data_IF_907361901360
#
_entry.id   IF_907361901360
#
_cell.length_a   1.000
_cell.length_b   1.000
_cell.length_c   1.000
_cell.angle_alpha   90.00
_cell.angle_beta   90.00
_cell.angle_gamma   90.00
#
_symmetry.space_group_name_H-M   'P 1'
#
loop_
_entity.id
_entity.type
_entity.pdbx_description
1 polymer ?
#
# COMPACT_ATOMS: atom_id res chain seq x y z
N UNK A 1 6.08 10.64 21.94
CA UNK A 1 6.37 11.09 20.59
C UNK A 1 6.89 12.27 20.47
N UNK A 2 7.93 12.62 19.40
CA UNK A 2 8.57 13.80 19.24
C UNK A 2 7.99 14.01 17.66
N UNK A 3 8.28 15.72 17.40
CA UNK A 3 8.19 15.69 15.86
C UNK A 3 8.74 16.96 15.13
N UNK A 4 9.23 16.87 14.39
CA UNK A 4 10.72 17.46 13.62
C UNK A 4 10.36 17.37 12.47
N UNK A 5 10.64 18.67 11.35
CA UNK A 5 10.71 18.96 10.29
C UNK A 5 9.83 17.86 9.22
N UNK A 6 8.33 17.92 9.80
CA UNK A 6 7.38 17.37 9.84
C UNK A 6 7.35 16.47 9.67
N UNK A 7 7.69 15.42 10.22
CA UNK A 7 8.24 13.99 10.78
C UNK A 7 7.67 13.80 12.11
N UNK A 8 7.25 12.46 12.36
CA UNK A 8 6.50 12.29 13.78
C UNK A 8 7.30 10.85 14.14
N UNK A 9 8.29 10.79 15.44
CA UNK A 9 9.15 10.07 15.29
C UNK A 9 8.16 9.22 17.15
N UNK A 10 7.82 7.86 16.97
CA UNK A 10 7.55 6.91 17.81
C UNK A 10 8.19 6.04 18.00
N UNK A 11 8.12 5.52 19.10
CA UNK A 11 8.00 3.84 19.75
C UNK A 11 7.31 2.82 18.96
N UNK A 12 7.58 1.61 18.83
CA UNK A 12 6.85 0.95 18.27
C UNK A 12 5.18 0.82 19.19
N UNK A 13 5.31 0.69 20.27
CA UNK A 13 3.64 0.97 21.26
C UNK A 13 3.09 2.41 20.85
N UNK A 14 3.87 3.20 20.66
CA UNK A 14 3.14 5.05 20.28
C UNK A 14 2.87 4.70 18.88
N UNK A 15 3.48 4.09 17.91
CA UNK A 15 2.76 3.98 16.84
C UNK A 15 1.41 2.63 16.40
N UNK A 16 1.49 1.68 17.22
CA UNK A 16 0.27 1.30 17.54
C UNK A 16 -1.05 1.93 17.87
N UNK A 17 -0.76 2.84 19.06
CA UNK A 17 -1.94 3.77 19.41
C UNK A 17 -1.91 4.87 18.13
N UNK A 18 -1.43 5.28 17.75
CA UNK A 18 -0.93 6.62 16.75
C UNK A 18 -2.03 5.99 15.67
N UNK A 19 -1.76 4.74 15.34
CA UNK A 19 -1.87 3.90 14.19
C UNK A 19 -3.46 3.50 13.88
N UNK A 20 -3.92 3.29 14.67
CA UNK A 20 -5.29 2.71 15.31
C UNK A 20 -5.76 3.96 15.48
N UNK A 21 -5.48 5.16 15.96
CA UNK A 21 -6.25 6.27 15.97
C UNK A 21 -6.40 6.95 14.34
N UNK A 22 -5.98 6.79 13.45
CA UNK A 22 -6.07 7.35 12.48
C UNK A 22 -7.17 6.65 11.29
N UNK A 23 -7.98 8.15 10.67
CA UNK A 23 -8.28 7.90 9.73
C UNK A 23 -7.99 7.70 8.28
N UNK A 24 -8.25 6.90 7.56
CA UNK A 24 -7.92 6.61 6.27
C UNK A 24 -9.11 6.72 5.26
N UNK A 25 -9.15 7.81 4.61
CA UNK A 25 -9.72 7.29 3.20
C UNK A 25 -9.52 6.75 2.68
N UNK A 26 -8.47 6.54 1.62
CA UNK A 26 -8.33 5.78 0.64
C UNK A 26 -8.12 4.04 0.76
N UNK A 27 -8.46 3.54 -0.27
CA UNK A 27 -8.37 1.92 0.25
C UNK A 27 -7.11 1.11 0.31
N UNK A 28 -6.75 0.45 1.61
CA UNK A 28 -5.28 0.02 1.56
C UNK A 28 -5.48 -1.38 1.32
N UNK A 29 -4.96 -2.46 0.84
CA UNK A 29 -4.85 -3.29 0.22
C UNK A 29 -3.34 -4.64 0.73
N UNK A 30 -2.19 -3.68 0.45
CA UNK A 30 -1.32 -4.15 0.73
C UNK A 30 -0.30 -3.14 1.49
N UNK A 31 1.04 -3.63 1.70
CA UNK A 31 2.19 -2.93 2.58
C UNK A 31 3.24 -4.01 2.32
N UNK A 32 4.38 -2.76 1.69
CA UNK A 32 5.58 -2.94 1.21
C UNK A 32 6.57 -3.02 2.14
N UNK A 33 7.49 -4.04 1.73
CA UNK A 33 8.59 -4.06 2.78
C UNK A 33 9.87 -3.95 2.38
N UNK A 34 10.15 -2.87 2.45
CA UNK A 34 12.14 -1.84 2.32
C UNK A 34 13.23 -1.98 2.30
N UNK A 35 14.39 -1.96 1.93
CA UNK A 35 15.23 -1.60 2.64
C UNK A 35 15.64 -0.53 2.19
N UNK A 36 16.50 0.52 3.22
CA UNK A 36 17.21 1.90 2.27
C UNK A 36 18.54 1.45 1.50
N UNK A 37 18.98 -0.08 1.49
CA UNK A 37 20.26 0.04 1.43
C UNK A 37 21.23 1.20 1.86
N UNK A 38 21.04 2.35 1.55
CA UNK A 38 22.01 3.49 1.65
C UNK A 38 20.95 4.26 2.20
N UNK A 39 21.00 5.03 3.26
CA UNK A 39 21.33 4.81 4.47
C UNK A 39 21.53 3.64 4.75
N UNK A 40 22.54 2.56 5.26
CA UNK A 40 22.92 1.80 6.09
C UNK A 40 22.96 1.91 7.89
N UNK A 41 23.19 1.00 8.57
CA UNK A 41 23.37 0.96 9.88
C UNK A 41 24.83 2.16 10.30
N UNK A 42 25.96 2.13 9.24
CA UNK A 42 26.69 3.00 9.60
C UNK A 42 26.74 4.59 9.41
N UNK A 43 25.05 4.68 8.79
CA UNK A 43 24.73 6.33 8.99
C UNK A 43 24.37 6.86 10.17
N UNK A 44 23.90 5.55 11.09
CA UNK A 44 23.06 5.84 12.25
C UNK A 44 23.71 6.21 13.34
N UNK A 45 23.84 7.05 13.94
CA UNK A 45 24.79 7.26 15.15
C UNK A 45 23.81 7.29 16.58
N UNK A 46 22.59 6.51 16.54
CA UNK A 46 21.35 6.23 17.37
C UNK A 46 21.03 7.68 17.92
N UNK A 47 21.04 9.26 17.17
CA UNK A 47 20.20 10.45 17.55
C UNK A 47 19.98 10.78 16.64
N UNK A 48 20.35 10.71 15.37
CA UNK A 48 20.17 11.23 14.09
C UNK A 48 19.01 10.82 13.22
N UNK A 49 17.91 10.40 14.06
CA UNK A 49 16.78 9.89 13.44
C UNK A 49 16.10 10.72 12.49
N UNK A 50 15.70 11.82 12.52
CA UNK A 50 15.14 13.26 11.96
C UNK A 50 15.90 13.66 10.79
N UNK A 51 17.12 14.00 10.91
CA UNK A 51 18.19 14.35 9.87
C UNK A 51 18.19 13.12 8.89
N UNK A 52 18.22 11.78 9.41
CA UNK A 52 18.58 10.89 8.50
C UNK A 52 16.66 10.54 7.75
N UNK A 53 16.37 11.28 8.08
CA UNK A 53 14.46 10.93 7.29
C UNK A 53 14.37 12.42 6.80
N UNK A 54 14.87 13.45 6.84
CA UNK A 54 15.04 14.82 6.32
C UNK A 54 16.10 14.99 4.79
N UNK A 55 17.05 14.09 5.45
CA UNK A 55 18.23 13.91 3.81
C UNK A 55 17.36 12.85 3.37
N UNK A 56 17.35 11.57 3.76
CA UNK A 56 16.28 10.44 2.46
C UNK A 56 14.98 11.79 1.50
N UNK A 57 14.35 12.31 2.19
CA UNK A 57 13.43 13.31 1.72
C UNK A 57 14.16 14.19 0.82
N UNK A 58 15.26 14.75 1.45
CA UNK A 58 15.73 15.75 0.33
C UNK A 58 16.19 14.96 -1.03
N UNK A 59 16.82 13.83 -0.76
CA UNK A 59 17.33 13.10 -1.90
C UNK A 59 16.07 12.48 -2.65
N UNK A 60 15.11 12.31 -2.27
CA UNK A 60 13.79 11.82 -3.05
C UNK A 60 13.32 13.31 -3.95
N UNK A 61 13.18 14.22 -2.93
CA UNK A 61 12.62 15.63 -3.61
C UNK A 61 14.03 16.36 -4.46
N UNK A 62 14.76 16.24 -4.36
CA UNK A 62 15.87 16.89 -5.07
C UNK A 62 16.07 16.32 -6.37
N UNK A 63 16.86 14.92 -6.14
CA UNK A 63 17.40 14.16 -6.88
C UNK A 63 16.71 13.22 -8.12
N UNK A 64 15.54 12.77 -7.36
CA UNK A 64 14.36 12.19 -8.11
C UNK A 64 13.28 12.54 -8.42
N UNK A 65 13.17 14.03 -8.37
CA UNK A 65 12.10 14.64 -8.47
C UNK A 65 10.96 14.56 -8.03
N UNK A 66 10.78 13.95 -7.18
CA UNK A 66 9.36 13.41 -6.20
C UNK A 66 8.57 14.87 -5.29
N UNK A 67 7.72 14.66 -5.45
CA UNK A 67 6.64 16.14 -4.30
C UNK A 67 7.18 15.57 -3.00
N UNK A 68 7.62 14.41 -2.65
CA UNK A 68 8.10 14.01 -0.57
C UNK A 68 8.65 12.81 -0.88
N UNK A 69 9.16 12.39 0.26
CA UNK A 69 9.68 11.14 0.73
C UNK A 69 8.97 10.11 0.29
N UNK A 70 9.33 8.67 -0.11
CA UNK A 70 9.16 7.88 -1.25
C UNK A 70 7.85 7.30 -0.42
N UNK A 71 8.31 6.45 1.15
CA UNK A 71 7.64 5.65 2.02
C UNK A 71 6.85 6.38 2.76
N UNK A 72 5.70 5.87 3.52
CA UNK A 72 5.16 6.47 4.45
C UNK A 72 5.81 6.50 5.98
N UNK A 73 6.30 5.12 6.40
CA UNK A 73 7.38 5.24 7.64
C UNK A 73 8.43 4.67 7.15
N UNK A 74 9.06 5.21 8.01
CA UNK A 74 10.73 4.60 8.37
C UNK A 74 11.16 3.95 9.64
N UNK A 75 11.45 2.96 9.43
CA UNK A 75 11.96 1.62 10.89
C UNK A 75 13.24 1.77 11.08
N UNK A 76 13.85 2.15 12.45
CA UNK A 76 15.15 2.74 12.53
C UNK A 76 16.02 1.44 13.66
N UNK A 77 17.25 1.42 12.87
CA UNK A 77 17.69 0.02 14.03
C UNK A 77 17.39 -0.11 15.14
N UNK A 78 17.52 0.81 16.25
CA UNK A 78 16.96 0.80 17.59
C UNK A 78 14.96 0.13 17.78
N UNK A 79 14.27 -0.01 16.96
CA UNK A 79 12.86 -0.09 16.92
C UNK A 79 12.59 1.34 16.54
N UNK A 80 13.08 2.46 16.60
CA UNK A 80 11.92 4.07 16.33
C UNK A 80 11.34 3.62 15.29
N UNK A 81 10.14 4.13 14.82
CA UNK A 81 9.49 4.61 13.33
C UNK A 81 9.56 6.10 13.45
N UNK A 82 9.55 6.26 12.20
CA UNK A 82 9.44 7.89 11.80
C UNK A 82 8.14 7.89 10.76
N UNK A 83 7.53 8.92 10.87
CA UNK A 83 6.60 9.28 9.67
C UNK A 83 7.03 9.37 8.19
N UNK A 84 7.04 9.53 6.87
CA UNK A 84 7.12 10.25 6.07
C UNK A 84 5.84 10.72 5.13
N UNK A 85 5.95 10.20 3.96
CA UNK A 85 4.57 10.36 3.16
C UNK A 85 3.65 10.37 4.06
N UNK A 86 2.61 11.41 2.98
CA UNK A 86 0.95 11.38 4.13
C UNK A 86 -0.02 9.85 3.58
N UNK A 87 -0.28 9.20 4.54
CA UNK A 87 -1.50 7.80 4.44
C UNK A 87 -2.57 8.00 3.38
N UNK A 88 -2.51 9.39 3.45
CA UNK A 88 -3.68 9.25 2.16
C UNK A 88 -3.22 9.73 0.63
N UNK A 89 -1.33 9.83 0.68
CA UNK A 89 -1.11 9.91 -0.75
C UNK A 89 -0.57 8.80 -0.68
N UNK A 90 -0.60 7.95 -2.52
CA UNK A 90 0.08 6.61 -2.69
C UNK A 90 1.43 6.74 -2.50
N UNK A 91 2.21 5.80 -1.99
CA UNK A 91 3.58 6.00 -1.63
C UNK A 91 4.51 5.73 -3.22
N UNK A 92 5.78 6.10 -3.54
CA UNK A 92 6.30 6.09 -4.22
C UNK A 92 7.38 5.22 -4.34
N UNK A 93 7.46 3.74 -3.95
CA UNK A 93 8.05 2.88 -3.07
C UNK A 93 8.52 1.91 -4.38
N UNK A 94 7.61 1.41 -5.09
CA UNK A 94 7.73 0.17 -6.11
C UNK A 94 6.89 0.54 -6.86
N UNK A 95 7.42 1.04 -8.31
CA UNK A 95 7.42 1.14 -9.63
C UNK A 95 5.96 0.54 -10.21
N UNK A 96 5.06 0.92 -10.71
CA UNK A 96 3.87 -0.39 -11.05
C UNK A 96 2.73 -0.68 -9.99
N UNK A 97 3.35 -0.66 -8.75
CA UNK A 97 2.52 -1.41 -7.73
C UNK A 97 2.43 -0.69 -6.68
N UNK A 98 2.71 0.69 -6.20
CA UNK A 98 2.12 1.84 -5.20
C UNK A 98 0.73 1.46 -4.70
N UNK A 99 -0.09 1.80 -5.37
CA UNK A 99 -1.78 1.40 -6.01
C UNK A 99 -2.67 0.76 -4.48
N UNK A 100 -2.56 1.85 -3.41
CA UNK A 100 -3.63 0.52 -2.47
C UNK A 100 -2.59 0.47 -1.48
N UNK A 101 -1.50 1.13 -1.41
CA UNK A 101 -0.06 0.46 -0.34
C UNK A 101 0.34 1.47 0.90
N UNK A 102 0.43 0.80 1.39
CA UNK A 102 1.49 1.26 2.74
C UNK A 102 2.72 0.99 2.49
N UNK A 103 4.16 1.72 2.90
CA UNK A 103 5.49 1.37 2.39
C UNK A 103 6.17 1.53 3.11
N UNK A 104 6.93 0.86 4.10
CA UNK A 104 7.75 0.83 5.36
C UNK A 104 9.59 0.73 4.59
N UNK A 105 9.85 1.79 5.07
CA UNK A 105 11.38 1.67 4.42
C UNK A 105 11.99 1.13 6.15
N UNK A 106 13.06 0.37 5.48
CA UNK A 106 13.68 -0.12 7.22
C UNK A 106 15.24 0.08 6.45
N UNK A 107 15.90 1.17 7.72
CA UNK A 107 16.96 1.44 7.52
C UNK A 107 18.03 0.59 7.97
N UNK A 108 18.73 -0.02 6.56
CA UNK A 108 20.08 -0.93 7.02
C UNK A 108 20.14 -1.42 5.61
N UNK A 109 21.23 -2.41 5.33
CA UNK A 109 21.14 -3.26 4.38
C UNK A 109 21.33 -4.31 4.60
N UNK A 110 20.14 -5.24 4.39
CA UNK A 110 19.28 -6.11 4.92
C UNK A 110 19.87 -7.58 3.16
N UNK A 111 20.90 -6.88 2.79
CA UNK A 111 21.74 -8.21 2.09
C UNK A 111 22.45 -8.67 2.47
N UNK A 112 22.97 -10.24 1.77
CA UNK A 112 23.41 -10.96 2.65
C UNK A 112 25.16 -10.70 2.70
N UNK A 113 25.46 -10.27 3.98
CA UNK A 113 26.83 -9.51 4.32
C UNK A 113 26.50 -8.27 4.95
N UNK A 114 25.68 -7.52 4.50
CA UNK A 114 25.70 -6.13 5.30
C UNK A 114 25.06 -6.50 6.55
N UNK A 115 24.30 -5.54 6.63
CA UNK A 115 23.66 -5.01 8.27
C UNK A 115 22.56 -6.53 8.86
N UNK A 116 23.08 -6.27 10.33
CA UNK A 116 22.85 -8.02 10.88
C UNK A 116 21.14 -7.13 11.75
N UNK A 117 20.16 -7.19 11.15
CA UNK A 117 19.46 -6.94 12.03
C UNK A 117 18.87 -6.91 13.34
N UNK A 118 19.28 -5.22 14.10
CA UNK A 118 19.04 -5.89 15.45
C UNK A 118 17.30 -6.26 16.23
N UNK A 119 17.54 -6.54 16.87
CA UNK A 119 16.31 -7.32 17.57
C UNK A 119 15.22 -6.21 18.04
N UNK A 120 15.64 -5.11 18.28
CA UNK A 120 14.36 -3.83 18.26
C UNK A 120 14.12 -3.76 16.80
N UNK A 121 14.33 -3.42 15.81
CA UNK A 121 14.32 -3.46 14.45
C UNK A 121 13.38 -4.68 13.95
N UNK A 122 14.02 -5.47 14.10
CA UNK A 122 12.99 -6.67 13.89
C UNK A 122 11.86 -6.84 14.69
N UNK A 123 11.76 -6.47 16.00
CA UNK A 123 10.15 -6.54 16.58
C UNK A 123 9.52 -5.23 16.19
N UNK A 124 10.03 -4.23 15.96
CA UNK A 124 9.43 -3.02 15.01
C UNK A 124 8.69 -3.45 13.82
N UNK A 125 9.39 -3.80 13.09
CA UNK A 125 8.58 -4.10 11.90
C UNK A 125 7.79 -4.93 12.07
N UNK A 126 7.55 -6.79 12.40
CA UNK A 126 6.69 -7.13 12.59
C UNK A 126 5.77 -6.78 13.21
N UNK A 127 5.67 -5.87 14.44
CA UNK A 127 4.48 -5.37 14.59
C UNK A 127 3.80 -4.36 13.95
N UNK A 128 4.39 -3.55 13.65
CA UNK A 128 4.18 -2.61 12.76
C UNK A 128 3.38 -3.00 11.37
N UNK A 129 3.94 -4.21 10.46
CA UNK A 129 3.04 -4.93 9.27
C UNK A 129 1.76 -5.81 10.22
N UNK A 130 1.62 -6.09 11.33
CA UNK A 130 0.83 -6.83 11.74
C UNK A 130 -0.62 -5.78 12.11
N UNK A 131 0.12 -4.60 12.92
CA UNK A 131 -0.75 -3.35 12.85
C UNK A 131 -1.42 -2.60 11.63
N UNK A 132 -1.02 -2.61 10.12
CA UNK A 132 -1.55 -2.30 9.30
C UNK A 132 -2.56 -3.56 8.77
N UNK A 133 -2.30 -4.70 8.81
CA UNK A 133 -3.07 -5.92 8.67
C UNK A 133 -4.02 -5.88 9.61
N UNK A 134 -4.12 -5.93 10.69
CA UNK A 134 -5.11 -5.38 11.54
C UNK A 134 -6.25 -4.71 11.14
N UNK A 135 -5.63 -3.38 11.18
CA UNK A 135 -6.29 -2.31 10.68
C UNK A 135 -7.02 -2.29 9.66
N UNK A 136 -6.33 -2.59 8.57
CA UNK A 136 -7.19 -2.49 6.78
C UNK A 136 -7.55 -3.70 6.67
N UNK A 137 -7.26 -5.05 7.46
CA UNK A 137 -8.21 -6.15 6.84
C UNK A 137 -7.31 -6.61 6.50
N UNK A 138 -6.25 -7.26 6.44
CA UNK A 138 -5.26 -7.58 5.02
C UNK A 138 -4.61 -8.92 5.66
N UNK A 139 -4.63 -9.91 4.86
CA UNK A 139 -4.83 -11.60 5.14
C UNK A 139 -3.41 -11.49 5.07
N UNK A 140 -2.54 -11.91 5.63
CA UNK A 140 -1.55 -12.37 5.98
C UNK A 140 -0.90 -13.26 4.76
N UNK A 141 -1.07 -12.74 3.95
CA UNK A 141 0.18 -13.61 2.27
C UNK A 141 0.63 -12.94 1.38
N UNK A 142 1.56 -13.64 0.57
CA UNK A 142 2.34 -12.64 -0.69
C UNK A 142 1.43 -11.87 -1.30
N UNK A 143 0.42 -11.54 -1.35
CA UNK A 143 -0.04 -10.45 -2.37
C UNK A 143 -0.27 -8.99 -0.93
N UNK A 144 -0.60 -9.48 -0.13
CA UNK A 144 -1.05 -8.12 0.80
C UNK A 144 -0.09 -8.05 1.83
N UNK A 145 0.71 -8.49 1.79
CA UNK A 145 2.27 -7.87 2.46
C UNK A 145 3.40 -8.60 1.06
N UNK A 146 4.37 -7.62 0.51
CA UNK A 146 4.81 -7.33 -0.75
C UNK A 146 6.35 -6.82 -0.73
N UNK A 147 7.13 -7.64 -1.05
CA UNK A 147 8.29 -7.12 -1.15
C UNK A 147 9.23 -6.50 -2.38
N UNK A 148 9.84 -5.16 -2.94
CA UNK A 148 10.14 -5.46 -3.53
C UNK A 148 10.83 -5.85 -4.65
N UNK A 149 11.40 -6.61 -4.10
CA UNK A 149 12.24 -7.68 -4.80
C UNK A 149 11.22 -8.25 -6.00
N UNK A 150 10.06 -8.83 -5.55
CA UNK A 150 8.87 -9.43 -6.57
C UNK A 150 8.37 -8.25 -7.70
N UNK A 151 8.81 -7.58 -7.75
CA UNK A 151 8.90 -6.64 -9.33
C UNK A 151 9.98 -6.04 -10.08
N UNK A 152 9.44 -6.17 -11.20
CA UNK A 152 10.80 -6.08 -12.17
C UNK A 152 10.72 -4.13 -12.47
N UNK A 153 11.80 -3.96 -12.79
CA UNK A 153 11.91 -2.38 -12.40
C UNK A 153 11.98 -2.04 -13.34
N UNK A 154 11.65 -2.10 -14.76
CA UNK A 154 11.43 -1.68 -16.11
C UNK A 154 9.80 -1.47 -15.86
N UNK A 155 9.29 -2.42 -15.74
CA UNK A 155 7.49 -2.43 -16.18
C UNK A 155 6.76 -2.14 -14.87
N UNK A 156 7.35 -2.73 -13.85
CA UNK A 156 6.60 -2.89 -12.20
C UNK A 156 5.69 -4.34 -12.19
N UNK A 157 5.86 -5.07 -13.08
CA UNK A 157 5.21 -6.21 -13.07
C UNK A 157 5.73 -7.09 -12.26
N UNK A 158 4.67 -7.33 -11.45
CA UNK A 158 5.47 -8.68 -10.43
C UNK A 158 5.61 -9.98 -11.50
N UNK A 159 6.91 -10.08 -10.78
CA UNK A 159 7.85 -11.42 -11.57
C UNK A 159 8.00 -12.58 -10.22
N UNK A 160 7.62 -12.27 -9.02
CA UNK A 160 8.31 -13.35 -8.19
C UNK A 160 9.78 -12.82 -7.72
N UNK A 161 10.56 -11.86 -8.18
CA UNK A 161 12.24 -12.41 -8.35
C UNK A 161 13.07 -12.52 -9.43
N UNK A 162 11.98 -13.13 -10.62
CA UNK A 162 12.53 -13.24 -11.48
C UNK A 162 12.52 -11.85 -12.50
N UNK A 163 13.62 -11.90 -13.64
CA UNK A 163 14.33 -11.00 -14.39
C UNK A 163 15.17 -9.63 -13.49
N UNK A 164 14.92 -8.35 -14.55
CA UNK A 164 15.98 -7.45 -13.50
C UNK A 164 14.65 -7.03 -12.92
N UNK A 165 15.43 -7.08 -10.92
CA UNK A 165 14.43 -6.90 -10.02
C UNK A 165 15.63 -6.22 -9.02
N UNK A 166 15.20 -5.51 -7.86
CA UNK A 166 16.33 -5.35 -6.53
C UNK A 166 16.40 -6.52 -5.70
N UNK A 167 17.30 -6.39 -5.10
CA UNK A 167 17.81 -7.43 -3.98
C UNK A 167 16.06 -6.69 -2.56
N UNK A 168 16.07 -5.56 -2.46
CA UNK A 168 14.88 -4.99 -1.34
C UNK A 168 13.88 -6.00 -1.25
N UNK A 169 13.98 -6.34 0.15
CA UNK A 169 14.56 -5.52 1.20
C UNK A 169 15.45 -6.54 1.83
N UNK A 170 15.92 -6.59 1.11
CA UNK A 170 17.13 -7.66 1.44
C UNK A 170 17.79 -9.12 1.18
N UNK A 171 18.23 -9.13 0.71
CA UNK A 171 18.48 -10.85 0.09
C UNK A 171 18.64 -11.72 1.87
N UNK A 172 18.90 -11.14 3.21
CA UNK A 172 18.96 -11.76 3.93
C UNK A 172 17.94 -11.46 5.23
N UNK A 173 16.95 -10.07 4.42
CA UNK A 173 15.55 -9.74 5.03
C UNK A 173 14.71 -10.66 5.92
N UNK A 174 14.86 -11.32 7.14
CA UNK A 174 13.89 -12.29 7.64
C UNK A 174 14.40 -13.62 7.40
N UNK A 175 15.61 -13.74 6.50
CA UNK A 175 15.89 -14.93 5.89
C UNK A 175 15.98 -15.49 4.53
N UNK A 176 15.41 -13.97 3.99
CA UNK A 176 15.67 -14.22 2.19
C UNK A 176 14.11 -12.87 1.87
N UNK A 177 14.61 -12.99 0.64
CA UNK A 177 13.53 -11.84 -0.15
C UNK A 177 13.03 -12.39 -1.12
N UNK A 178 12.74 -13.77 -1.28
CA UNK A 178 11.58 -14.76 -2.16
C UNK A 178 10.09 -14.60 -1.51
N UNK A 179 9.16 -14.80 -2.38
CA UNK A 179 7.99 -15.71 -1.76
C UNK A 179 8.10 -16.35 -0.55
N UNK A 180 9.13 -17.68 -1.09
CA UNK A 180 9.38 -18.71 0.02
C UNK A 180 9.84 -18.14 0.68
N UNK A 181 10.20 -17.21 1.04
CA UNK A 181 11.04 -17.22 2.55
C UNK A 181 10.26 -16.18 3.25
N UNK A 182 9.55 -14.96 2.52
CA UNK A 182 8.50 -14.50 3.14
C UNK A 182 7.37 -15.67 4.25
N UNK A 183 6.74 -16.52 2.90
CA UNK A 183 5.92 -17.71 3.71
C UNK A 183 6.59 -18.49 5.32
N UNK A 184 8.30 -18.88 4.98
CA UNK A 184 8.52 -19.54 5.62
C UNK A 184 9.21 -18.86 7.22
N UNK A 185 9.06 -17.46 6.92
CA UNK A 185 10.06 -17.21 7.72
C UNK A 185 9.57 -15.33 8.01
N UNK A 186 8.70 -15.01 7.82
CA UNK A 186 8.33 -13.35 7.91
C UNK A 186 6.59 -13.83 8.61
N UNK A 187 5.93 -14.24 7.42
CA UNK A 187 4.42 -14.45 7.53
C UNK A 187 4.13 -15.34 8.64
N UNK A 188 4.90 -16.11 9.14
CA UNK A 188 4.41 -16.59 10.75
C UNK A 188 4.52 -15.78 11.34
N UNK A 189 5.83 -14.73 11.97
CA UNK A 189 5.99 -13.93 12.71
C UNK A 189 4.86 -12.90 12.52
N UNK A 190 4.45 -12.33 11.77
CA UNK A 190 3.22 -11.48 11.40
C UNK A 190 2.25 -11.98 11.52
N UNK A 191 1.94 -13.46 11.88
CA UNK A 191 0.88 -14.13 12.19
C UNK A 191 0.46 -14.12 13.50
N UNK A 192 1.31 -14.52 14.30
CA UNK A 192 1.31 -15.03 15.34
C UNK A 192 1.46 -13.44 16.26
N UNK A 193 1.37 -12.10 16.16
CA UNK A 193 1.36 -10.77 16.11
C UNK A 193 -0.76 -10.66 16.21
N UNK A 194 -1.14 -11.49 15.44
CA UNK A 194 -2.67 -11.47 15.35
C UNK A 194 -3.50 -12.14 15.76
N UNK A 195 -2.70 -13.10 16.75
CA UNK A 195 -3.57 -14.34 17.44
C UNK A 195 -3.99 -13.69 18.67
N UNK A 196 -5.40 -13.16 18.35
CA UNK A 196 -6.27 -12.71 19.44
C UNK A 196 -7.40 -11.89 18.48
N UNK A 197 -7.55 -11.84 17.32
CA UNK A 197 -9.09 -11.99 16.84
C UNK A 197 -8.54 -11.74 15.49
N UNK A 198 -9.24 -13.08 14.68
CA UNK A 198 -9.49 -13.34 13.68
C UNK A 198 -9.68 -11.58 12.75
N UNK A 199 -9.24 -11.15 11.33
CA UNK A 199 -9.62 -10.34 10.70
C UNK A 199 -10.94 -10.62 10.25
N UNK A 200 -11.62 -9.61 10.69
CA UNK A 200 -13.54 -9.57 10.03
C UNK A 200 -13.55 -9.87 8.77
N UNK A 201 -14.36 -10.55 8.64
CA UNK A 201 -14.70 -10.97 7.38
C UNK A 201 -15.54 -9.26 6.07
N UNK A 202 -14.55 -8.96 5.13
CA UNK A 202 -15.32 -8.18 4.28
C UNK A 202 -16.34 -7.83 4.65
N UNK A 203 -17.52 -7.03 4.42
CA UNK A 203 -18.81 -7.38 4.25
C UNK A 203 -19.14 -7.42 3.05
N UNK A 204 -19.77 -8.31 2.20
CA UNK A 204 -20.33 -8.53 0.74
C UNK A 204 -20.51 -7.14 0.40
N UNK A 205 -21.80 -7.00 0.52
CA UNK A 205 -21.54 -5.44 -0.14
C UNK A 205 -21.46 -4.33 -0.27
N UNK A 206 -19.63 -4.05 -0.23
CA UNK A 206 -19.22 -3.14 0.03
C UNK A 206 -18.91 -2.49 -1.36
N UNK A 207 -19.33 -1.02 -1.59
CA UNK A 207 -19.21 -0.44 -3.20
C UNK A 207 -17.97 0.15 -2.75
N UNK A 208 -17.56 0.14 -4.35
CA UNK A 208 -16.10 0.74 -4.60
C UNK A 208 -16.29 2.09 -5.73
N UNK A 209 -15.65 3.21 -5.06
CA UNK A 209 -15.39 4.10 -6.60
C UNK A 209 -13.89 4.79 -6.56
N UNK A 210 -13.50 4.64 -8.18
CA UNK A 210 -12.01 4.98 -8.21
C UNK A 210 -12.25 6.47 -8.73
N UNK A 211 -11.19 7.61 -7.82
CA UNK A 211 -11.13 9.18 -7.93
C UNK A 211 -10.62 9.45 -9.38
N UNK A 212 -11.41 10.05 -10.02
CA UNK A 212 -10.85 10.57 -11.69
C UNK A 212 -10.39 11.47 -11.47
N UNK A 213 -10.76 12.52 -10.39
CA UNK A 213 -10.26 13.98 -10.38
C UNK A 213 -8.66 14.06 -10.27
N UNK A 214 -7.76 14.67 -10.38
CA UNK A 214 -6.14 14.97 -9.74
C UNK A 214 -6.28 15.33 -8.42
N UNK A 215 -7.26 16.03 -7.63
CA UNK A 215 -7.58 16.23 -6.51
C UNK A 215 -9.12 16.64 -6.09
N UNK A 216 -9.60 15.38 -5.11
CA UNK A 216 -10.73 15.93 -4.90
C UNK A 216 -11.25 15.62 -3.32
N UNK A 217 -11.54 16.86 -2.90
CA UNK A 217 -11.89 17.78 -1.64
C UNK A 217 -12.97 16.79 -1.05
N UNK A 218 -12.72 15.91 0.27
CA UNK A 218 -13.80 15.98 1.48
C UNK A 218 -14.15 16.71 2.12
N UNK A 219 -15.50 16.33 2.14
CA UNK A 219 -16.54 17.66 2.68
C UNK A 219 -17.49 17.12 3.89
N UNK A 220 -17.57 17.60 5.10
CA UNK A 220 -18.38 17.01 6.11
C UNK A 220 -19.98 16.91 6.20
N UNK A 221 -20.20 17.18 4.50
CA UNK A 221 -21.78 17.16 4.39
C UNK A 221 -22.11 16.57 3.05
N UNK A 222 -22.98 16.01 2.58
CA UNK A 222 -23.46 15.63 0.79
C UNK A 222 -23.71 16.80 0.25
N UNK A 223 -23.32 18.01 0.11
CA UNK A 223 -23.38 19.19 -0.55
C UNK A 223 -22.16 20.49 -1.03
N UNK A 224 -22.01 20.73 -1.71
CA UNK A 224 -20.37 22.16 -2.14
C UNK A 224 -20.64 22.93 -0.89
N UNK A 225 -21.39 23.77 -0.65
CA UNK A 225 -21.24 24.79 0.75
C UNK A 225 -20.42 24.00 2.07
N UNK A 226 -20.37 22.52 2.44
CA UNK A 226 -20.31 22.21 3.14
C UNK A 226 -19.01 22.17 3.39
N UNK A 227 -17.86 22.49 4.49
CA UNK A 227 -17.01 22.39 5.07
C UNK A 227 -16.24 21.62 4.90
N UNK A 228 -14.81 21.89 4.12
CA UNK A 228 -13.99 20.67 4.19
C UNK A 228 -13.55 20.06 5.20
N UNK A 229 -13.56 18.69 5.11
CA UNK A 229 -12.82 18.06 6.56
C UNK A 229 -11.58 19.10 6.86
N UNK A 230 -11.28 19.68 8.36
CA UNK A 230 -9.86 19.74 8.48
C UNK A 230 -8.97 18.43 8.93
N UNK A 231 -9.35 17.66 9.31
CA UNK A 231 -8.79 16.17 10.06
C UNK A 231 -8.15 15.61 8.99
N UNK A 232 -8.08 15.77 7.75
CA UNK A 232 -7.54 15.32 6.51
C UNK A 232 -7.39 15.91 5.72
N UNK A 233 -6.27 15.67 4.43
CA UNK A 233 -6.01 16.13 2.90
C UNK A 233 -6.96 15.60 2.32
N UNK A 234 -7.60 16.66 1.09
CA UNK A 234 -7.69 15.89 -0.20
C UNK A 234 -7.60 14.10 -0.68
N UNK A 235 -8.21 13.78 -1.80
CA UNK A 235 -8.09 12.75 -1.82
C UNK A 235 -7.58 12.73 -3.56
N UNK A 236 -6.41 11.92 -3.51
CA UNK A 236 -5.78 11.78 -4.82
C UNK A 236 -6.69 11.03 -5.85
N UNK A 237 -6.21 11.21 -7.71
CA UNK A 237 -6.34 9.99 -8.44
C UNK A 237 -5.98 9.17 -8.35
N UNK A 238 -6.88 8.30 -8.76
CA UNK A 238 -6.74 6.89 -8.96
C UNK A 238 -6.55 6.29 -7.46
N UNK A 239 -7.31 7.05 -6.50
CA UNK A 239 -7.56 6.76 -4.92
C UNK A 239 -8.73 5.33 -4.89
N UNK A 240 -8.79 4.66 -4.72
CA UNK A 240 -10.14 3.20 -4.46
C UNK A 240 -10.39 3.58 -3.20
N UNK A 241 -11.48 3.85 -3.32
CA UNK A 241 -12.40 4.75 -2.18
C UNK A 241 -13.81 3.33 -1.68
N UNK A 242 -13.88 3.20 -0.29
CA UNK A 242 -14.82 2.25 -0.14
C UNK A 242 -16.03 3.05 0.55
N UNK A 243 -17.17 2.88 -0.20
CA UNK A 243 -18.55 3.39 -0.24
C UNK A 243 -19.18 3.06 0.41
N UNK A 244 -19.90 4.07 1.78
CA UNK A 244 -20.65 3.49 2.93
C UNK A 244 -22.15 4.13 2.82
N UNK A 245 -22.16 5.21 2.22
CA UNK A 245 -23.63 5.66 2.06
C UNK A 245 -23.58 6.94 0.58
N UNK A 246 -24.46 6.71 0.33
CA UNK A 246 -24.74 7.94 -1.03
C UNK A 246 -26.35 8.84 -0.81
N UNK A 247 -26.09 10.19 -1.11
CA UNK A 247 -26.76 11.21 -1.34
C UNK A 247 -26.26 12.46 -1.88
N UNK A 248 -27.65 12.47 -2.71
CA UNK A 248 -27.52 14.07 -3.79
C UNK A 248 -26.22 13.80 -4.77
N UNK A 249 -25.55 12.76 -5.36
CA UNK A 249 -24.74 12.80 -5.97
C UNK A 249 -23.61 12.64 -5.11
N UNK A 250 -23.38 12.83 -3.87
CA UNK A 250 -22.18 12.54 -2.90
C UNK A 250 -22.22 11.11 -2.33
N UNK A 251 -20.78 10.65 -2.08
CA UNK A 251 -20.49 9.14 -1.86
C UNK A 251 -19.92 9.92 -0.31
N UNK A 252 -20.45 8.40 0.63
CA UNK A 252 -19.90 8.65 1.65
C UNK A 252 -18.70 7.77 1.99
N UNK A 253 -17.28 8.52 1.74
CA UNK A 253 -16.36 7.48 2.23
C UNK A 253 -15.19 6.91 4.06
N UNK A 254 -16.12 7.47 4.59
CA UNK A 254 -16.05 6.96 6.16
C UNK A 254 -17.12 6.53 6.78
N UNK A 255 -17.31 5.23 7.56
CA UNK A 255 -18.10 4.61 8.21
C UNK A 255 -18.99 5.29 9.81
N UNK A 256 -17.17 5.78 10.68
CA UNK A 256 -17.61 6.24 11.49
C UNK A 256 -17.76 8.22 10.95
N UNK A 257 -17.49 8.96 10.20
CA UNK A 257 -17.58 10.18 9.68
C UNK A 257 -18.22 10.27 8.83
N UNK A 258 -18.74 11.74 8.71
CA UNK A 258 -19.79 12.49 7.76
C UNK A 258 -18.97 12.56 6.38
N UNK A 259 -17.80 12.32 6.37
CA UNK A 259 -17.13 11.89 5.28
C UNK A 259 -17.47 11.77 3.57
N UNK A 260 -17.81 12.99 3.19
CA UNK A 260 -18.38 12.78 1.38
C UNK A 260 -17.10 13.54 0.62
N UNK A 261 -17.23 13.29 -0.66
CA UNK A 261 -17.00 13.57 -1.72
C UNK A 261 -17.91 13.43 -3.08
N UNK A 262 -18.04 14.61 -4.08
CA UNK A 262 -18.51 14.16 -4.86
C UNK A 262 -19.00 13.45 -6.13
N UNK A 263 -19.32 12.30 -5.99
CA UNK A 263 -19.03 11.27 -6.77
C UNK A 263 -18.89 11.66 -8.33
N UNK A 264 -19.04 12.99 -9.27
CA UNK A 264 -18.99 13.40 -10.31
C UNK A 264 -17.85 13.15 -10.59
N UNK A 265 -16.33 13.38 -9.90
CA UNK A 265 -15.33 13.26 -9.96
C UNK A 265 -14.53 11.24 -9.63
N UNK A 266 -15.55 10.52 -9.43
CA UNK A 266 -15.21 9.05 -9.15
C UNK A 266 -15.82 8.23 -10.52
N UNK A 267 -15.15 6.95 -10.32
CA UNK A 267 -15.62 6.24 -11.52
C UNK A 267 -16.34 4.96 -10.63
N UNK A 268 -17.81 4.29 -10.52
CA UNK A 268 -18.13 3.21 -9.84
C UNK A 268 -16.81 2.10 -10.45
N UNK A 269 -16.80 1.18 -9.27
CA UNK A 269 -15.79 -0.34 -9.54
C UNK A 269 -16.47 -0.73 -9.17
N UNK A 270 -16.15 -2.53 -9.54
CA UNK A 270 -16.63 -3.62 -8.64
C UNK A 270 -15.34 -4.49 -8.18
N UNK A 271 -14.70 -4.56 -7.47
CA UNK A 271 -13.95 -5.79 -6.77
C UNK A 271 -13.79 -7.37 -6.69
N UNK A 272 -12.95 -7.33 -7.62
CA UNK A 272 -12.36 -8.84 -8.00
C UNK A 272 -11.56 -9.25 -7.65
N UNK A 273 -10.79 -10.88 -7.30
CA UNK A 273 -10.10 -11.38 -7.23
C UNK A 273 -9.88 -12.71 -8.53
N UNK A 274 -8.27 -12.26 -8.86
CA UNK A 274 -8.40 -13.48 -9.91
C UNK A 274 -7.87 -14.86 -9.34
N UNK A 275 -8.66 -15.87 -10.14
CA UNK A 275 -9.02 -17.02 -9.42
C UNK A 275 -7.57 -18.12 -10.28
N UNK A 276 -7.62 -17.45 -11.19
CA UNK A 276 -6.80 -18.15 -12.49
C UNK A 276 -4.87 -18.49 -11.85
N UNK A 277 -4.04 -19.25 -12.16
CA UNK A 277 -3.03 -19.32 -11.53
C UNK A 277 -2.26 -18.33 -12.44
N UNK A 278 -2.03 -17.84 -13.60
CA UNK A 278 -1.74 -16.87 -13.74
C UNK A 278 -3.24 -16.44 -14.96
N UNK A 279 -3.28 -15.30 -14.88
CA UNK A 279 -4.77 -14.13 -16.32
C UNK A 279 -3.87 -13.65 -16.84
N UNK A 280 -3.59 -13.93 -18.13
CA UNK A 280 -3.39 -13.09 -18.87
C UNK A 280 -4.38 -11.29 -18.93
N UNK A 281 -3.82 -10.21 -19.36
CA UNK A 281 -4.44 -8.82 -19.52
C UNK A 281 -3.78 -8.90 -20.45
N UNK A 282 -4.85 -8.20 -21.54
CA UNK A 282 -4.85 -7.60 -22.96
C UNK A 282 -5.29 -6.43 -23.18
N UNK A 283 -5.20 -6.21 -24.55
CA UNK A 283 -5.29 -4.46 -24.86
C UNK A 283 -6.54 -4.23 -25.19
N UNK A 284 -7.50 -5.42 -25.23
CA UNK A 284 -9.00 -5.12 -25.64
C UNK A 284 -9.46 -6.60 -24.94
N UNK A 285 -11.11 -5.87 -25.17
CA UNK A 285 -11.84 -7.59 -25.53
C UNK A 285 -12.02 -8.40 -25.77
N UNK A 286 -11.30 -9.04 -25.77
CA UNK A 286 -10.98 -10.40 -26.82
C UNK A 286 -10.19 -11.15 -26.91
N UNK A 287 -9.98 -12.51 -27.08
CA UNK A 287 -8.74 -13.08 -27.52
C UNK A 287 -7.60 -12.79 -28.85
N UNK A 288 -8.45 -12.03 -29.89
CA UNK A 288 -7.62 -11.70 -30.65
C UNK A 288 -6.86 -10.39 -30.30
N UNK A 289 -7.18 -9.78 -29.42
CA UNK A 289 -6.52 -8.56 -28.71
C UNK A 289 -4.76 -9.00 -28.21
N UNK A 290 -3.79 -8.10 -28.07
CA UNK A 290 -2.33 -8.32 -27.88
C UNK A 290 -2.33 -8.44 -26.50
N UNK A 291 -1.51 -9.36 -26.02
CA UNK A 291 -1.24 -9.87 -24.37
C UNK A 291 0.02 -8.55 -23.61
N UNK A 292 -0.26 -7.79 -22.92
CA UNK A 292 0.33 -6.70 -22.19
C UNK A 292 0.23 -7.17 -20.76
N UNK A 293 0.36 -8.46 -20.35
CA UNK A 293 1.04 -8.27 -18.94
C UNK A 293 0.37 -9.94 -18.65
N UNK A 294 0.09 -9.95 -17.50
CA UNK A 294 -0.21 -10.91 -16.33
C UNK A 294 -0.58 -10.63 -15.29
N UNK A 295 -1.56 -11.42 -14.66
CA UNK A 295 -1.88 -11.43 -13.20
C UNK A 295 -1.64 -13.16 -12.49
N UNK A 296 -0.93 -12.86 -11.37
CA UNK A 296 -0.92 -13.92 -10.71
C UNK A 296 -2.78 -14.63 -10.02
N UNK A 297 -2.97 -15.91 -9.28
CA UNK A 297 -3.76 -16.29 -8.49
C UNK A 297 -3.83 -15.46 -7.68
N UNK A 298 -4.55 -14.93 -6.70
CA UNK A 298 -5.06 -14.48 -5.88
C UNK A 298 -5.05 -12.43 -5.69
N UNK A 299 -4.39 -12.71 -7.47
CA UNK A 299 -4.66 -10.40 -7.24
C UNK A 299 -5.86 -10.34 -7.20
N UNK A 300 -5.87 -9.10 -6.71
CA UNK A 300 -7.19 -8.39 -6.41
C UNK A 300 -6.78 -6.98 -7.45
N UNK A 301 -8.49 -6.61 -8.41
CA UNK A 301 -8.65 -6.13 -9.26
C UNK A 301 -9.79 -5.27 -8.72
N UNK A 302 -9.94 -3.78 -9.07
CA UNK A 302 -11.20 -3.01 -10.06
C UNK A 302 -11.43 -3.06 -10.95
N UNK A 303 -12.56 -3.46 -11.46
CA UNK A 303 -13.01 -3.22 -12.61
C UNK A 303 -14.29 -2.17 -12.66
N UNK A 304 -14.04 -1.42 -14.03
CA UNK A 304 -14.82 -0.50 -14.13
C UNK A 304 -15.92 -0.49 -15.32
N UNK A 305 -16.09 -1.51 -15.89
CA UNK A 305 -16.89 -1.87 -17.17
C UNK A 305 -16.66 -3.22 -17.56
N UNK A 306 -17.57 -3.71 -17.93
CA UNK A 306 -17.53 -5.37 -18.00
C UNK A 306 -18.47 -5.09 -20.01
N UNK A 307 -17.74 -5.84 -21.06
CA UNK A 307 -17.86 -6.49 -22.13
C UNK A 307 -17.75 -7.21 -22.70
N UNK A 308 -19.08 -7.50 -22.61
CA UNK A 308 -19.13 -9.45 -23.88
C UNK A 308 -18.39 -10.19 -23.18
N UNK A 309 -17.95 -10.47 -22.03
CA UNK A 309 -17.40 -11.37 -21.04
C UNK A 309 -16.02 -10.97 -20.62
N UNK A 310 -15.94 -9.99 -20.74
CA UNK A 310 -14.22 -9.04 -20.50
C UNK A 310 -14.81 -7.70 -19.68
N UNK A 311 -13.87 -7.82 -18.41
CA UNK A 311 -13.90 -7.06 -17.53
C UNK A 311 -12.35 -6.17 -18.23
N UNK A 312 -12.81 -4.29 -17.82
CA UNK A 312 -11.75 -3.45 -18.22
C UNK A 312 -11.36 -2.92 -16.38
N UNK A 313 -9.96 -3.23 -16.48
CA UNK A 313 -9.35 -2.77 -15.03
C UNK A 313 -9.79 -1.24 -15.22
N UNK A 314 -9.74 -0.06 -14.00
CA UNK A 314 -10.20 1.09 -13.41
C UNK A 314 -8.85 1.45 -13.66
N UNK A 315 -9.77 2.59 -14.54
CA UNK A 315 -8.11 3.63 -15.26
C UNK A 315 -7.28 3.49 -15.74
N UNK A 316 -7.44 1.90 -16.87
CA UNK A 316 -6.20 1.66 -17.58
C UNK A 316 -7.22 0.93 -19.17
N UNK A 317 -6.24 1.01 -20.12
CA UNK A 317 -7.21 0.14 -21.43
C UNK A 317 -6.28 -1.04 -21.36
N UNK A 318 -6.67 -1.78 -20.25
CA UNK A 318 -6.17 -3.13 -19.79
C UNK A 318 -7.63 -4.31 -19.35
N UNK A 319 -7.49 -5.49 -19.99
CA UNK A 319 -9.19 -6.00 -20.54
C UNK A 319 -8.53 -7.48 -19.47
N UNK A 320 -9.22 -7.92 -19.01
CA UNK A 320 -9.34 -9.22 -18.42
C UNK A 320 -10.74 -9.86 -18.71
N UNK A 321 -10.23 -11.47 -18.70
CA UNK A 321 -11.50 -12.55 -18.97
C UNK A 321 -12.23 -12.55 -17.67
N UNK A 322 -13.50 -12.40 -18.23
CA UNK A 322 -14.69 -12.67 -16.91
C UNK A 322 -14.48 -13.96 -15.99
N UNK A 323 -14.30 -14.95 -16.97
CA UNK A 323 -14.54 -16.27 -15.97
C UNK A 323 -13.26 -17.04 -15.12
N UNK A 324 -12.00 -15.99 -15.14
CA UNK A 324 -11.04 -15.92 -14.39
C UNK A 324 -11.25 -15.13 -12.91
N UNK A 325 -12.20 -14.31 -12.87
CA UNK A 325 -12.34 -13.35 -12.13
C UNK A 325 -13.80 -13.77 -10.48
N UNK A 326 -13.19 -14.04 -9.75
CA UNK A 326 -14.25 -13.88 -8.97
C UNK A 326 -14.52 -12.79 -7.55
N UNK A 327 -15.84 -12.35 -8.28
CA UNK A 327 -15.92 -10.71 -7.67
C UNK A 327 -16.82 -11.21 -6.30
N UNK A 328 -16.20 -10.01 -4.98
CA UNK A 328 -16.05 -9.95 -4.17
C UNK A 328 -17.49 -9.67 -4.04
N UNK A 329 -18.66 -9.96 -3.82
CA UNK A 329 -20.27 -10.27 -3.68
C UNK A 329 -19.82 -9.30 -2.18
#
# INVERSE_FOLDING_TARGET
MESKYGFLKMTIGEFEAWMNSKHIARTILSVQQHHTWVPNYDHFDGSNHFERQLAMKNHHVGANGWSDIGQHFTIFPDGTILTGRSLEATPACIYGANQHSICFEHLGDFDQGGDQMRLEQRNAIIRATAVICRKFNLPINPFSIVYHHWYELGTGRRTNGSGSTKSCPGTNFFGGNKVEDFQKYFAPLVQAELTGGALPPIPPSMKYAVVTANILNVRTAPKGSASKASDRPPVERGAVLRIYDESNGWLKISKSQSHWVYGRYTESVDRATVNASVLRVRSGPGTNFSIVGTLPKSEEVFIAEEKSGWCKLALEEKWLSKQYLDFVA
#
